data_IF_411397844129
#
_entry.id   IF_411397844129
#
_cell.length_a   1.000
_cell.length_b   1.000
_cell.length_c   1.000
_cell.angle_alpha   90.00
_cell.angle_beta   90.00
_cell.angle_gamma   90.00
#
_symmetry.space_group_name_H-M   'P 1'
#
loop_
_entity.id
_entity.type
_entity.pdbx_description
1 polymer ?
#
# COMPACT_ATOMS: atom_id res chain seq x y z
N UNK A 1 30.62 15.28 -8.25
CA UNK A 1 29.06 15.82 -8.62
C UNK A 1 29.03 16.43 -7.81
N UNK A 2 27.91 17.86 -8.22
CA UNK A 2 27.18 18.85 -7.46
C UNK A 2 25.84 18.12 -6.28
N UNK A 3 25.84 18.19 -5.44
CA UNK A 3 25.27 17.51 -4.42
C UNK A 3 23.83 18.19 -4.82
N UNK A 4 22.72 17.15 -5.11
CA UNK A 4 21.19 17.65 -5.52
C UNK A 4 19.96 17.25 -4.71
N UNK A 5 19.45 18.37 -4.63
CA UNK A 5 18.52 17.89 -3.27
C UNK A 5 16.92 16.70 -4.28
N UNK A 6 17.02 16.07 -3.88
CA UNK A 6 15.98 14.76 -4.76
C UNK A 6 14.85 14.45 -3.90
N UNK A 7 13.48 14.83 -4.15
CA UNK A 7 12.60 14.05 -3.22
C UNK A 7 11.94 12.84 -3.97
N UNK A 8 11.50 12.13 -3.56
CA UNK A 8 11.02 10.54 -4.39
C UNK A 8 9.53 10.07 -3.57
N UNK A 9 8.62 10.63 -4.26
CA UNK A 9 7.50 10.26 -3.98
C UNK A 9 7.42 8.32 -4.07
N UNK A 10 6.66 8.07 -2.95
CA UNK A 10 6.31 6.48 -2.81
C UNK A 10 8.07 5.95 -2.23
N UNK A 11 8.51 6.98 -1.42
CA UNK A 11 10.01 6.55 -0.83
C UNK A 11 10.08 5.22 -0.04
N UNK A 12 8.93 5.59 0.21
CA UNK A 12 8.73 3.90 0.79
C UNK A 12 8.89 2.48 0.45
N UNK A 13 8.03 2.48 -0.83
CA UNK A 13 7.34 1.35 -1.37
C UNK A 13 8.47 0.24 -1.82
N UNK A 14 8.50 -0.73 -2.35
CA UNK A 14 9.34 -1.63 -3.19
C UNK A 14 10.48 -0.58 -4.14
N UNK A 15 10.33 0.19 -5.00
CA UNK A 15 11.23 0.78 -5.77
C UNK A 15 11.71 1.91 -4.79
N UNK A 16 10.97 2.42 -3.83
CA UNK A 16 11.36 3.73 -3.55
C UNK A 16 12.62 3.79 -2.51
N UNK A 17 12.35 2.59 -1.73
CA UNK A 17 13.06 2.97 -0.73
C UNK A 17 14.34 2.11 -1.18
N UNK A 18 14.92 1.17 -2.18
CA UNK A 18 15.94 1.04 -2.52
C UNK A 18 16.46 2.31 -3.50
N UNK A 19 15.73 2.95 -4.60
CA UNK A 19 16.12 4.35 -5.09
C UNK A 19 16.57 5.44 -3.89
N UNK A 20 16.01 5.72 -2.68
CA UNK A 20 16.35 6.48 -1.63
C UNK A 20 17.86 5.93 -1.03
N UNK A 21 18.14 4.64 -1.05
CA UNK A 21 19.52 4.18 -0.76
C UNK A 21 20.76 4.49 -1.87
N UNK A 22 20.00 4.25 -3.31
CA UNK A 22 21.06 4.26 -4.43
C UNK A 22 21.43 5.20 -4.18
N UNK A 23 20.40 6.77 -4.24
CA UNK A 23 20.58 8.17 -4.51
C UNK A 23 21.36 8.73 -3.08
N UNK A 24 21.39 8.36 -2.34
CA UNK A 24 21.87 8.83 -0.86
C UNK A 24 23.73 8.57 -0.64
N UNK A 25 23.65 6.69 -1.15
CA UNK A 25 24.74 6.53 -1.51
C UNK A 25 26.15 7.58 -2.78
N UNK A 26 25.09 7.92 -3.64
CA UNK A 26 25.89 8.77 -4.81
C UNK A 26 25.83 10.29 -3.89
N UNK A 27 25.57 10.44 -2.60
CA UNK A 27 26.39 11.96 -1.86
C UNK A 27 24.55 12.90 -2.19
N UNK A 28 23.75 12.60 -2.83
CA UNK A 28 22.20 13.40 -3.17
C UNK A 28 22.05 13.23 -2.16
N UNK A 29 21.15 14.55 -1.55
CA UNK A 29 20.23 14.80 -0.21
C UNK A 29 18.72 14.15 -0.77
N UNK A 30 18.96 13.00 0.21
CA UNK A 30 17.36 12.40 -0.63
C UNK A 30 16.12 12.51 0.57
N UNK A 31 15.10 13.11 0.02
CA UNK A 31 13.79 13.02 0.78
C UNK A 31 12.94 11.65 0.29
N UNK A 32 12.66 11.03 1.15
CA UNK A 32 11.77 9.84 1.09
C UNK A 32 10.29 10.50 0.80
N UNK A 33 9.27 10.87 0.57
CA UNK A 33 8.06 10.64 0.30
C UNK A 33 7.01 9.91 0.69
N UNK A 34 6.16 10.19 1.48
CA UNK A 34 4.94 9.19 1.48
C UNK A 34 3.83 9.66 2.23
N UNK A 35 2.76 9.54 2.37
CA UNK A 35 1.78 9.40 3.31
C UNK A 35 2.46 9.45 4.92
N UNK A 36 3.19 8.43 5.11
CA UNK A 36 3.98 7.60 6.36
C UNK A 36 4.84 8.68 7.06
N UNK A 37 5.39 9.61 6.10
CA UNK A 37 5.95 10.77 6.27
C UNK A 37 5.21 12.30 6.46
N UNK A 38 4.53 12.32 6.03
CA UNK A 38 3.09 13.82 6.13
C UNK A 38 3.13 14.20 4.38
N UNK A 39 3.45 13.44 3.39
CA UNK A 39 3.50 13.85 2.04
C UNK A 39 2.61 13.03 1.26
N UNK A 40 1.49 13.64 1.46
CA UNK A 40 0.15 12.90 0.22
C UNK A 40 -0.22 13.62 -0.84
N UNK A 41 0.33 12.76 -2.00
CA UNK A 41 -0.29 13.29 -2.83
C UNK A 41 -1.48 13.48 -3.74
N UNK A 42 -2.74 13.09 -3.01
CA UNK A 42 -4.27 13.02 -3.49
C UNK A 42 -4.67 13.95 -2.41
N UNK A 43 -4.25 14.35 -1.71
CA UNK A 43 -4.60 15.67 -0.74
C UNK A 43 -3.73 16.71 -0.93
N UNK A 44 -2.26 17.46 -1.56
CA UNK A 44 -1.84 18.07 -1.27
C UNK A 44 -0.68 17.95 -0.36
N UNK A 45 -1.40 17.46 0.90
CA UNK A 45 -0.48 17.65 2.19
C UNK A 45 0.74 17.94 2.18
N UNK A 46 1.48 18.59 2.89
CA UNK A 46 3.27 18.15 3.23
C UNK A 46 3.94 18.48 1.61
N UNK A 47 3.14 18.88 0.59
CA UNK A 47 4.03 18.36 -1.36
C UNK A 47 4.61 19.80 -0.94
N UNK A 48 4.34 21.28 -0.62
CA UNK A 48 5.12 22.62 -0.89
C UNK A 48 6.38 22.62 -0.17
N UNK A 49 6.35 21.92 1.11
CA UNK A 49 7.37 21.74 2.23
C UNK A 49 8.75 20.78 1.35
N UNK A 50 8.17 19.29 1.39
CA UNK A 50 8.84 18.71 0.76
C UNK A 50 9.59 19.03 -0.97
N UNK A 51 8.53 19.28 -1.21
CA UNK A 51 9.27 20.14 -2.76
C UNK A 51 10.58 21.36 -2.57
N UNK A 52 10.41 22.28 -1.43
CA UNK A 52 11.20 23.44 -1.30
C UNK A 52 12.50 23.21 -1.80
N UNK A 53 12.96 23.63 -2.64
CA UNK A 53 14.92 24.06 -2.96
C UNK A 53 15.21 22.36 -3.31
N UNK A 54 13.87 21.33 -3.97
CA UNK A 54 14.39 20.22 -4.78
C UNK A 54 14.41 20.23 -6.23
N UNK A 55 15.73 20.24 -6.94
CA UNK A 55 16.54 20.42 -8.08
C UNK A 55 15.11 18.87 -8.77
N UNK A 56 15.28 17.66 -8.39
CA UNK A 56 14.71 16.36 -9.01
C UNK A 56 13.68 16.29 -8.16
N UNK A 57 12.17 15.70 -8.92
CA UNK A 57 11.70 14.26 -8.39
C UNK A 57 11.42 13.39 -9.34
N UNK A 58 11.33 12.29 -8.21
CA UNK A 58 11.42 11.17 -8.95
C UNK A 58 10.08 10.61 -8.38
N UNK A 59 9.22 10.10 -9.25
CA UNK A 59 7.39 9.46 -8.86
C UNK A 59 8.07 8.12 -9.26
N UNK A 60 7.73 7.37 -7.69
CA UNK A 60 7.52 6.00 -8.34
C UNK A 60 6.01 5.40 -7.17
N UNK A 61 5.31 6.23 -6.99
CA UNK A 61 4.21 6.41 -6.70
C UNK A 61 3.20 5.05 -7.34
N UNK A 62 2.33 4.21 -6.52
CA UNK A 62 1.50 3.79 -7.02
C UNK A 62 0.03 3.52 -6.31
N UNK A 63 -0.91 3.17 -6.96
CA UNK A 63 -2.93 3.33 -6.40
C UNK A 63 -2.33 1.91 -5.31
N UNK A 64 -3.65 2.64 -4.18
CA UNK A 64 -3.47 1.20 -3.19
C UNK A 64 -4.50 0.24 -3.95
N UNK A 65 -5.51 0.75 -4.87
CA UNK A 65 -6.45 -0.03 -5.38
C UNK A 65 -6.26 -0.56 -6.50
N UNK A 66 -6.69 -1.60 -7.35
CA UNK A 66 -6.59 -1.97 -8.47
C UNK A 66 -8.13 -1.43 -9.67
N UNK A 67 -9.09 -1.10 -8.37
CA UNK A 67 -10.25 -1.33 -9.24
C UNK A 67 -10.07 0.03 -10.49
N UNK A 68 -10.28 0.03 -11.50
CA UNK A 68 -10.34 0.58 -12.65
C UNK A 68 -10.65 2.32 -12.80
N UNK A 69 -11.50 2.69 -11.94
CA UNK A 69 -11.70 3.91 -11.40
C UNK A 69 -11.22 4.76 -10.66
N UNK A 70 -10.81 3.88 -9.10
CA UNK A 70 -10.23 4.14 -8.30
C UNK A 70 -8.57 4.44 -8.49
N UNK A 71 -8.02 3.38 -9.70
CA UNK A 71 -6.53 3.63 -10.26
C UNK A 71 -6.83 4.89 -10.77
N UNK A 72 -7.53 5.14 -11.90
CA UNK A 72 -7.62 5.86 -12.77
C UNK A 72 -8.12 7.40 -11.87
N UNK A 73 -8.34 7.61 -10.76
CA UNK A 73 -8.57 9.46 -9.90
C UNK A 73 -6.97 9.22 -9.58
N UNK A 74 -6.68 8.12 -8.92
CA UNK A 74 -5.47 8.10 -7.74
C UNK A 74 -3.94 8.64 -9.00
N UNK A 75 -4.51 8.12 -10.02
CA UNK A 75 -3.05 8.76 -10.77
C UNK A 75 -3.18 10.05 -11.46
N UNK A 76 -4.65 10.18 -12.06
CA UNK A 76 -4.98 11.76 -12.36
C UNK A 76 -4.89 13.19 -11.24
N UNK A 77 -5.53 12.77 -10.25
CA UNK A 77 -5.00 13.34 -8.85
C UNK A 77 -3.92 13.43 -8.24
N UNK A 78 -3.28 12.46 -7.74
CA UNK A 78 -1.83 12.77 -7.75
C UNK A 78 -0.71 13.30 -8.08
N UNK A 79 -1.50 12.96 -9.46
CA UNK A 79 -0.42 14.19 -11.04
C UNK A 79 -0.56 15.37 -10.95
N UNK A 80 -2.05 15.36 -10.78
CA UNK A 80 -2.08 17.38 -11.19
C UNK A 80 -2.19 17.82 -10.07
N UNK A 81 -1.80 17.11 -8.64
CA UNK A 81 -1.44 17.64 -7.29
C UNK A 81 0.38 18.18 -7.43
N UNK A 82 0.65 16.98 -7.74
CA UNK A 82 2.39 17.06 -7.73
C UNK A 82 2.91 17.61 -8.89
N UNK A 83 2.36 17.55 -10.00
CA UNK A 83 3.21 19.03 -11.43
C UNK A 83 2.97 20.16 -10.75
N UNK A 84 1.71 20.33 -10.51
CA UNK A 84 1.65 21.42 -9.82
C UNK A 84 2.42 22.31 -8.57
N UNK A 85 2.80 21.45 -8.01
CA UNK A 85 3.31 22.08 -6.57
C UNK A 85 5.19 21.67 -6.99
N UNK A 86 5.63 21.06 -8.38
CA UNK A 86 6.43 20.91 -8.90
C UNK A 86 7.40 22.28 -9.74
N UNK A 87 5.84 22.59 -10.36
CA UNK A 87 6.11 24.11 -10.68
C UNK A 87 6.10 25.07 -9.96
N UNK A 88 5.10 25.32 -8.66
CA UNK A 88 5.67 26.27 -8.45
C UNK A 88 7.15 26.57 -7.35
N UNK A 89 7.66 24.95 -7.12
CA UNK A 89 9.06 24.86 -6.61
C UNK A 89 10.03 24.90 -7.21
N UNK A 90 9.97 25.22 -8.84
CA UNK A 90 11.00 25.33 -9.30
C UNK A 90 11.55 24.01 -9.87
N UNK A 91 11.16 23.12 -9.83
CA UNK A 91 11.67 21.90 -9.82
C UNK A 91 12.15 21.63 -11.43
N UNK A 92 13.47 21.06 -11.45
CA UNK A 92 14.16 21.00 -13.06
C UNK A 92 14.38 19.50 -13.60
N UNK A 93 14.18 18.51 -12.70
CA UNK A 93 13.77 17.23 -13.30
C UNK A 93 12.38 16.63 -12.99
N UNK A 94 11.27 16.35 -13.37
CA UNK A 94 10.35 15.43 -13.06
C UNK A 94 10.66 13.64 -13.86
N UNK A 95 10.94 12.77 -13.02
CA UNK A 95 11.23 11.65 -13.26
C UNK A 95 9.95 10.35 -13.03
N UNK A 96 9.20 9.36 -13.78
CA UNK A 96 8.36 9.07 -14.00
C UNK A 96 8.67 7.43 -14.02
N UNK A 97 7.91 6.80 -12.98
CA UNK A 97 8.07 5.21 -13.53
C UNK A 97 6.91 4.90 -13.89
N UNK A 98 6.65 4.05 -15.03
CA UNK A 98 5.57 3.99 -15.69
C UNK A 98 5.53 2.65 -16.03
N UNK A 99 5.40 1.79 -17.12
CA UNK A 99 4.96 0.61 -17.42
C UNK A 99 5.40 0.27 -19.27
N UNK A 100 5.76 -0.66 -19.65
CA UNK A 100 5.86 -1.18 -20.66
C UNK A 100 5.02 -1.50 -21.20
N UNK A 101 4.27 -1.13 -22.18
CA UNK A 101 3.58 -1.64 -23.09
C UNK A 101 1.71 -0.86 -22.93
N UNK A 102 2.23 0.50 -21.61
CA UNK A 102 1.07 1.36 -21.66
C UNK A 102 0.00 1.88 -22.75
N UNK A 103 0.83 1.60 -23.99
CA UNK A 103 -0.20 2.38 -25.12
C UNK A 103 -0.69 0.67 -25.75
N UNK A 104 -0.01 -0.52 -25.52
CA UNK A 104 -0.58 -1.52 -25.85
C UNK A 104 -2.00 -2.51 -25.59
N UNK A 105 -1.99 -2.09 -23.76
CA UNK A 105 -3.13 -2.76 -22.77
C UNK A 105 -3.63 -2.10 -22.09
N UNK A 106 -4.31 -1.46 -22.84
CA UNK A 106 -5.89 -0.35 -23.07
C UNK A 106 -7.24 -1.57 -22.52
N UNK A 107 -7.09 -2.46 -22.78
CA UNK A 107 -8.48 -2.60 -22.01
C UNK A 107 -8.25 -3.13 -20.58
N UNK A 108 -6.68 -2.87 -19.87
CA UNK A 108 -6.72 -3.16 -18.23
C UNK A 108 -6.43 -1.23 -17.97
N UNK A 109 -7.36 -1.20 -16.87
CA UNK A 109 -7.71 -0.16 -16.33
C UNK A 109 -6.54 1.04 -15.44
N UNK A 110 -5.57 -0.06 -15.24
CA UNK A 110 -4.54 0.18 -14.84
C UNK A 110 -3.57 0.95 -15.93
N UNK A 111 -3.75 0.18 -16.98
CA UNK A 111 -2.58 0.86 -18.19
C UNK A 111 -2.81 2.27 -18.66
N UNK A 112 -4.75 2.51 -18.28
CA UNK A 112 -5.53 3.60 -18.80
C UNK A 112 -4.83 4.31 -17.84
N UNK A 113 -4.78 4.25 -16.35
CA UNK A 113 -4.41 4.97 -15.63
C UNK A 113 -2.94 5.13 -15.52
N UNK A 114 -1.81 4.66 -15.69
CA UNK A 114 -0.34 5.23 -16.13
C UNK A 114 -0.47 6.17 -17.87
N UNK A 115 -1.20 5.75 -18.81
CA UNK A 115 -1.31 6.76 -19.88
C UNK A 115 -1.65 8.09 -19.46
N UNK A 116 -3.15 8.11 -18.62
CA UNK A 116 -3.50 9.30 -18.21
C UNK A 116 -2.08 9.70 -17.25
N UNK A 117 -1.64 9.49 -16.43
CA UNK A 117 -0.09 9.97 -15.60
C UNK A 117 0.45 10.49 -17.00
N UNK A 118 1.04 9.81 -17.96
CA UNK A 118 2.01 10.01 -18.76
C UNK A 118 1.50 11.28 -19.27
N UNK A 119 0.17 11.35 -19.89
CA UNK A 119 -0.23 12.40 -20.78
C UNK A 119 -0.56 13.85 -19.84
N UNK A 120 -0.35 13.71 -18.28
CA UNK A 120 -0.27 14.87 -17.74
C UNK A 120 0.90 15.14 -17.77
N UNK A 121 1.87 14.59 -17.64
CA UNK A 121 3.49 15.28 -17.52
C UNK A 121 3.97 15.40 -18.83
N UNK A 122 3.37 14.87 -20.00
CA UNK A 122 3.77 15.79 -21.08
C UNK A 122 2.99 17.01 -21.65
N UNK A 123 1.93 17.44 -20.37
CA UNK A 123 1.64 18.41 -20.86
C UNK A 123 1.74 19.54 -19.97
N UNK A 124 2.57 19.34 -18.79
CA UNK A 124 3.76 19.97 -18.29
C UNK A 124 4.42 20.95 -18.61
N UNK A 125 5.18 22.11 -17.94
CA UNK A 125 6.20 22.96 -18.40
C UNK A 125 7.62 22.31 -17.83
N UNK A 126 7.47 21.24 -16.86
CA UNK A 126 8.21 20.97 -15.94
C UNK A 126 9.41 19.91 -17.05
N UNK A 127 10.80 19.91 -17.30
CA UNK A 127 11.21 19.14 -17.56
C UNK A 127 11.43 17.76 -17.23
N UNK A 128 11.04 16.39 -18.16
CA UNK A 128 10.71 15.22 -17.53
C UNK A 128 11.87 13.80 -18.54
N UNK A 129 11.84 12.97 -17.74
CA UNK A 129 11.84 11.66 -18.56
C UNK A 129 11.24 10.79 -17.57
N UNK A 130 9.95 10.18 -18.56
CA UNK A 130 9.53 8.63 -18.11
C UNK A 130 10.02 7.32 -18.59
N UNK A 131 10.04 6.52 -17.15
CA UNK A 131 10.77 4.98 -17.36
C UNK A 131 9.55 4.33 -17.52
N UNK A 132 9.65 3.59 -18.53
CA UNK A 132 9.03 2.65 -18.69
C UNK A 132 9.42 1.72 -18.37
N UNK A 133 9.33 0.83 -17.00
CA UNK A 133 9.99 -0.51 -16.92
C UNK A 133 8.80 -1.82 -17.29
N UNK A 134 9.41 -2.85 -17.96
CA UNK A 134 8.70 -4.17 -17.49
C UNK A 134 8.80 -4.35 -16.18
N UNK A 135 7.81 -5.74 -16.41
CA UNK A 135 6.87 -6.50 -15.03
C UNK A 135 8.48 -6.35 -14.04
N UNK A 136 7.84 -6.64 -12.69
CA UNK A 136 9.00 -7.25 -11.67
C UNK A 136 9.32 -8.43 -11.74
N UNK A 137 10.82 -9.29 -11.16
CA UNK A 137 10.45 -10.38 -10.72
C UNK A 137 9.61 -10.63 -9.83
N UNK A 138 9.49 -9.65 -8.96
CA UNK A 138 9.17 -9.42 -7.28
C UNK A 138 7.16 -10.02 -7.73
N UNK A 139 6.81 -9.56 -8.61
CA UNK A 139 5.01 -9.63 -9.11
C UNK A 139 4.97 -10.85 -9.65
N UNK A 140 6.03 -12.00 -9.55
CA UNK A 140 5.87 -13.42 -9.97
C UNK A 140 4.90 -14.48 -8.86
N UNK A 141 4.77 -14.23 -7.61
CA UNK A 141 4.02 -14.64 -6.69
C UNK A 141 2.44 -13.76 -6.57
N UNK A 142 2.25 -12.74 -7.27
CA UNK A 142 1.19 -11.76 -7.93
C UNK A 142 0.61 -12.48 -9.01
N UNK A 143 1.35 -12.68 -10.07
CA UNK A 143 0.81 -13.14 -11.27
C UNK A 143 0.51 -14.81 -10.98
N UNK A 144 1.15 -15.49 -10.22
CA UNK A 144 0.62 -17.07 -9.79
C UNK A 144 -0.32 -16.77 -9.41
N UNK A 145 -0.75 -15.95 -7.91
CA UNK A 145 -2.30 -15.70 -7.20
C UNK A 145 -3.42 -15.40 -8.37
N UNK A 146 -2.74 -14.55 -8.93
CA UNK A 146 -4.00 -13.75 -10.03
C UNK A 146 -4.38 -15.15 -11.05
N UNK A 147 -3.84 -16.15 -11.40
CA UNK A 147 -4.00 -17.30 -12.38
C UNK A 147 -4.03 -18.61 -11.81
N UNK A 148 -4.16 -18.35 -10.65
CA UNK A 148 -4.67 -20.20 -9.82
C UNK A 148 -6.20 -19.70 -10.10
N UNK A 149 -6.51 -21.39 -10.34
CA UNK A 149 -7.68 -21.93 -10.54
C UNK A 149 -7.68 -23.65 -9.90
N UNK A 150 -8.09 -23.75 -8.49
CA UNK A 150 -7.67 -24.42 -7.71
C UNK A 150 -6.04 -25.16 -7.47
N UNK A 151 -6.17 -26.41 -8.19
CA UNK A 151 -4.51 -27.01 -7.49
C UNK A 151 -3.47 -26.44 -9.22
N UNK A 152 -3.90 -25.68 -10.08
CA UNK A 152 -3.51 -25.32 -11.09
C UNK A 152 -3.10 -24.05 -11.20
N UNK A 153 -2.10 -23.53 -11.70
CA UNK A 153 -1.84 -21.72 -12.55
C UNK A 153 -2.06 -21.69 -13.97
N UNK A 154 -2.84 -21.17 -14.70
CA UNK A 154 -3.53 -21.09 -16.13
C UNK A 154 -2.89 -19.97 -16.34
N UNK A 155 -2.17 -19.75 -17.99
CA UNK A 155 -1.28 -18.73 -18.18
C UNK A 155 -1.07 -19.03 -19.55
N UNK A 156 -1.02 -17.53 -20.37
CA UNK A 156 -0.69 -17.40 -21.66
C UNK A 156 1.09 -17.64 -22.00
N UNK A 157 1.31 -18.50 -22.70
CA UNK A 157 2.63 -18.43 -23.25
C UNK A 157 3.50 -16.85 -23.32
N UNK A 158 2.72 -15.49 -23.70
CA UNK A 158 3.29 -14.59 -23.96
C UNK A 158 4.36 -14.65 -23.27
N UNK A 159 5.11 -13.23 -24.14
CA UNK A 159 7.07 -13.42 -24.23
C UNK A 159 7.03 -12.24 -22.87
N UNK A 160 7.29 -12.61 -22.07
CA UNK A 160 7.88 -11.40 -21.01
C UNK A 160 9.66 -11.00 -20.89
N UNK A 161 9.94 -9.68 -20.48
CA UNK A 161 11.26 -9.58 -20.30
C UNK A 161 11.20 -9.07 -18.52
N UNK A 162 11.24 -9.40 -18.06
CA UNK A 162 10.83 -9.15 -16.65
C UNK A 162 12.44 -8.52 -15.90
N UNK A 163 12.42 -7.52 -15.19
CA UNK A 163 13.18 -7.40 -14.26
C UNK A 163 13.43 -7.48 -12.75
N UNK A 164 14.59 -7.14 -12.19
CA UNK A 164 14.52 -7.12 -10.58
C UNK A 164 14.21 -5.62 -10.48
N UNK A 165 13.43 -5.65 -9.11
CA UNK A 165 13.24 -4.42 -8.18
C UNK A 165 14.61 -3.34 -7.85
N UNK A 166 15.60 -4.00 -7.61
CA UNK A 166 17.16 -3.46 -7.61
C UNK A 166 17.87 -3.13 -8.99
N UNK A 167 17.54 -4.03 -9.95
CA UNK A 167 17.99 -3.11 -11.20
C UNK A 167 16.93 -1.48 -11.23
N UNK A 168 15.93 -1.85 -11.34
CA UNK A 168 15.19 -0.48 -11.35
C UNK A 168 15.55 0.24 -10.85
N UNK A 169 15.66 -0.04 -9.62
CA UNK A 169 16.31 1.26 -8.65
C UNK A 169 17.45 1.79 -8.78
N UNK A 170 18.80 1.45 -9.72
CA UNK A 170 19.67 1.63 -9.92
C UNK A 170 19.59 2.36 -11.26
N UNK A 171 18.78 2.19 -12.33
CA UNK A 171 18.40 2.64 -13.73
C UNK A 171 17.58 3.82 -13.35
N UNK A 172 16.99 4.10 -12.01
CA UNK A 172 15.94 4.98 -12.00
C UNK A 172 17.27 6.35 -11.40
N UNK A 173 18.11 5.78 -10.71
CA UNK A 173 18.89 6.37 -10.16
C UNK A 173 19.98 7.18 -10.96
N UNK A 174 20.24 6.23 -11.95
CA UNK A 174 21.25 6.92 -13.00
C UNK A 174 20.72 8.22 -13.80
N UNK A 175 18.87 7.66 -14.14
CA UNK A 175 17.97 8.62 -15.05
C UNK A 175 18.13 10.04 -13.76
N UNK A 176 18.22 9.76 -12.42
CA UNK A 176 17.62 10.90 -11.54
C UNK A 176 18.55 11.87 -11.68
N UNK A 177 19.84 11.59 -11.97
CA UNK A 177 21.21 12.52 -11.81
C UNK A 177 21.73 13.02 -13.28
N UNK A 178 20.88 12.55 -14.48
CA UNK A 178 21.10 12.90 -15.78
C UNK A 178 20.42 14.03 -15.89
N UNK A 179 20.63 14.73 -17.23
CA UNK A 179 19.50 15.73 -17.68
C UNK A 179 18.45 15.46 -18.35
N UNK A 180 17.21 16.17 -18.22
CA UNK A 180 16.09 15.42 -18.25
C UNK A 180 15.79 15.30 -20.21
N UNK A 181 15.57 14.27 -20.20
CA UNK A 181 15.08 13.58 -21.58
C UNK A 181 14.50 14.42 -22.75
N UNK A 182 13.17 14.64 -22.09
CA UNK A 182 12.08 15.16 -22.34
C UNK A 182 11.18 14.36 -23.37
N UNK A 183 11.58 13.18 -22.86
CA UNK A 183 10.86 11.87 -23.42
C UNK A 183 10.98 10.51 -22.52
N UNK A 184 10.83 9.55 -23.27
CA UNK A 184 10.79 8.32 -22.83
C UNK A 184 11.91 7.24 -23.11
N UNK A 185 12.04 6.85 -22.28
CA UNK A 185 12.69 5.71 -22.10
C UNK A 185 12.26 4.06 -21.80
N UNK A 186 12.62 2.99 -22.23
CA UNK A 186 12.50 1.90 -21.26
C UNK A 186 13.23 1.18 -20.51
N UNK A 187 13.15 0.29 -19.92
CA UNK A 187 13.91 -0.29 -19.18
C UNK A 187 13.30 -1.65 -19.45
N UNK A 188 14.30 -2.81 -19.34
CA UNK A 188 14.21 -4.08 -19.09
C UNK A 188 15.13 -5.01 -18.39
N UNK A 189 14.43 -6.35 -17.99
CA UNK A 189 15.95 -7.37 -17.60
C UNK A 189 16.60 -7.84 -18.65
N UNK A 190 17.89 -8.51 -18.65
CA UNK A 190 18.67 -8.98 -19.03
C UNK A 190 18.46 -10.53 -20.25
N UNK A 191 16.80 -11.16 -19.66
CA UNK A 191 16.19 -12.15 -20.59
C UNK A 191 14.98 -12.10 -20.82
N UNK A 192 14.48 -12.50 -22.28
CA UNK A 192 12.97 -12.72 -22.71
C UNK A 192 13.04 -13.71 -21.76
N UNK A 193 11.34 -14.33 -21.37
CA UNK A 193 11.12 -15.46 -20.57
C UNK A 193 9.44 -15.49 -21.22
N UNK A 194 8.96 -16.90 -21.21
CA UNK A 194 8.15 -17.19 -21.42
C UNK A 194 6.87 -17.05 -20.30
N UNK A 195 5.94 -16.64 -20.05
CA UNK A 195 5.01 -16.49 -19.01
C UNK A 195 4.46 -17.74 -18.18
N UNK A 196 4.26 -18.70 -18.60
CA UNK A 196 4.22 -19.89 -17.95
C UNK A 196 5.58 -20.59 -17.94
N UNK A 197 6.58 -20.27 -18.26
CA UNK A 197 7.77 -20.92 -18.03
C UNK A 197 8.40 -19.54 -16.65
N UNK A 198 8.61 -18.67 -16.77
CA UNK A 198 8.64 -18.00 -15.74
C UNK A 198 8.18 -17.98 -14.23
N UNK A 199 7.01 -18.49 -14.29
CA UNK A 199 5.87 -18.98 -12.78
C UNK A 199 6.30 -20.67 -12.76
N UNK A 200 6.73 -21.37 -13.57
CA UNK A 200 7.16 -22.96 -13.46
C UNK A 200 8.27 -22.97 -12.82
N UNK A 201 9.24 -22.02 -13.06
CA UNK A 201 10.76 -21.46 -12.26
C UNK A 201 10.31 -20.90 -10.90
N UNK A 202 9.49 -20.26 -10.82
CA UNK A 202 9.14 -19.44 -9.09
C UNK A 202 8.54 -20.38 -8.72
N UNK A 203 7.68 -21.57 -8.91
CA UNK A 203 6.53 -22.53 -8.72
C UNK A 203 7.75 -23.27 -7.97
N UNK A 204 8.79 -24.08 -8.78
CA UNK A 204 9.53 -24.98 -8.43
C UNK A 204 10.75 -24.61 -7.45
N UNK A 205 11.25 -23.29 -7.82
CA UNK A 205 12.38 -22.31 -6.69
C UNK A 205 11.23 -22.51 -5.17
N UNK A 206 10.07 -22.10 -5.20
CA UNK A 206 9.22 -21.77 -3.88
C UNK A 206 8.91 -23.11 -3.39
N UNK A 207 9.43 -24.33 -3.94
CA UNK A 207 8.50 -25.60 -3.38
C UNK A 207 6.97 -25.71 -3.39
N UNK A 208 6.53 -25.02 -4.42
CA UNK A 208 4.75 -24.22 -4.48
C UNK A 208 4.53 -25.94 -5.35
N UNK A 209 3.43 -26.84 -5.00
CA UNK A 209 3.33 -27.92 -5.57
C UNK A 209 2.55 -27.61 -6.69
N UNK A 210 1.67 -26.38 -6.89
CA UNK A 210 0.69 -25.95 -8.25
C UNK A 210 1.40 -26.59 -9.62
N UNK A 211 0.79 -26.92 -10.18
CA UNK A 211 0.79 -26.94 -12.01
C UNK A 211 0.99 -26.21 -12.38
N UNK A 212 1.21 -25.44 -13.61
CA UNK A 212 1.25 -24.47 -14.71
C UNK A 212 0.45 -25.26 -15.65
N UNK A 213 -0.48 -24.51 -16.39
CA UNK A 213 -1.02 -25.46 -17.33
C UNK A 213 -0.94 -23.96 -18.45
N UNK A 214 -0.34 -24.33 -19.20
CA UNK A 214 -0.20 -23.03 -20.53
C UNK A 214 -1.38 -23.31 -21.84
N UNK A 215 -1.91 -22.02 -21.46
CA UNK A 215 -3.30 -21.62 -22.23
C UNK A 215 -3.63 -20.27 -23.39
N UNK A 216 -3.57 -20.87 -24.43
CA UNK A 216 -2.83 -19.55 -25.27
C UNK A 216 -4.47 -18.30 -25.23
N UNK A 217 -5.77 -18.63 -24.48
CA UNK A 217 -7.18 -18.06 -24.13
C UNK A 217 -6.56 -17.46 -22.52
N UNK A 218 -5.56 -17.84 -22.00
CA UNK A 218 -5.24 -17.41 -20.36
C UNK A 218 -5.06 -16.18 -20.89
N UNK A 219 -5.83 -14.89 -19.94
CA UNK A 219 -5.24 -13.47 -19.48
C UNK A 219 -4.91 -13.11 -18.58
N UNK A 220 -3.77 -12.07 -18.78
CA UNK A 220 -2.57 -11.42 -17.86
C UNK A 220 -3.85 -10.41 -17.40
N UNK A 221 -3.70 -10.25 -15.81
CA UNK A 221 -5.00 -9.42 -15.42
C UNK A 221 -6.27 -9.01 -15.92
N UNK A 222 -6.63 -10.07 -16.27
CA UNK A 222 -8.25 -10.13 -17.50
C UNK A 222 -7.84 -9.34 -18.73
N UNK A 223 -6.56 -9.38 -18.70
CA UNK A 223 -6.33 -8.96 -20.39
C UNK A 223 -5.75 -9.82 -21.57
N UNK A 224 -6.11 -9.61 -22.72
CA UNK A 224 -5.26 -10.86 -23.74
C UNK A 224 -4.04 -9.70 -23.70
N UNK A 225 -3.38 -11.34 -24.06
CA UNK A 225 -1.59 -10.46 -24.57
C UNK A 225 -0.81 -11.51 -25.48
N UNK A 226 -0.31 -10.80 -26.15
CA UNK A 226 0.92 -11.86 -26.95
C UNK A 226 2.17 -11.36 -27.06
N UNK A 227 3.16 -12.17 -27.65
CA UNK A 227 4.68 -11.99 -27.25
C UNK A 227 5.15 -10.13 -27.50
N UNK A 228 4.16 -9.64 -27.98
CA UNK A 228 4.84 -8.28 -27.70
C UNK A 228 4.32 -7.10 -26.98
N UNK A 229 3.24 -7.75 -26.00
CA UNK A 229 2.50 -7.16 -24.89
C UNK A 229 3.33 -6.61 -23.81
N UNK A 230 3.84 -7.50 -23.04
CA UNK A 230 5.04 -7.09 -22.00
C UNK A 230 6.73 -7.34 -22.57
N UNK A 231 7.13 -6.95 -23.56
CA UNK A 231 8.49 -6.96 -23.77
C UNK A 231 8.62 -5.59 -24.11
N UNK A 232 9.84 -5.13 -24.21
CA UNK A 232 9.73 -3.31 -24.10
C UNK A 232 10.05 -3.01 -25.78
N UNK A 233 10.20 -2.19 -26.17
CA UNK A 233 10.25 -1.84 -28.05
C UNK A 233 11.81 -1.74 -27.90
N UNK A 234 12.75 -1.65 -29.13
CA UNK A 234 14.04 -1.18 -29.52
C UNK A 234 14.75 -0.53 -28.57
N UNK A 235 16.18 -1.56 -28.58
CA UNK A 235 17.18 -0.52 -27.45
C UNK A 235 16.74 -0.45 -26.35
N UNK A 236 15.99 -0.66 -25.43
CA UNK A 236 15.86 -0.62 -23.76
C UNK A 236 17.11 -0.53 -23.11
N UNK A 237 17.09 -0.15 -21.79
CA UNK A 237 18.56 -0.22 -20.61
C UNK A 237 18.19 -1.31 -20.04
N UNK A 238 19.25 -2.05 -20.01
CA UNK A 238 19.10 -3.62 -19.77
C UNK A 238 19.43 -4.06 -18.15
N UNK A 239 18.73 -4.28 -17.48
CA UNK A 239 19.44 -4.65 -16.07
C UNK A 239 20.43 -5.76 -16.10
N UNK A 240 20.84 -6.34 -15.24
CA UNK A 240 21.89 -7.08 -15.03
C UNK A 240 21.44 -8.34 -14.02
N UNK A 241 20.51 -8.24 -13.39
CA UNK A 241 20.21 -9.45 -12.50
C UNK A 241 19.46 -10.21 -13.19
N UNK A 242 19.96 -11.94 -13.47
CA UNK A 242 18.69 -13.01 -14.77
C UNK A 242 17.95 -13.53 -13.39
N UNK A 243 16.64 -14.02 -13.86
CA UNK A 243 15.75 -14.47 -12.95
C UNK A 243 15.84 -15.54 -11.84
N UNK A 244 17.02 -16.65 -12.58
CA UNK A 244 17.60 -17.61 -11.98
C UNK A 244 18.37 -17.00 -10.78
N UNK A 245 19.43 -15.90 -10.81
CA UNK A 245 20.29 -15.44 -9.79
C UNK A 245 19.02 -14.69 -8.66
N UNK A 246 18.12 -14.43 -9.09
CA UNK A 246 17.33 -13.36 -8.35
C UNK A 246 16.58 -14.75 -7.61
N UNK A 247 15.87 -15.69 -7.83
CA UNK A 247 15.17 -16.60 -7.58
C UNK A 247 15.98 -17.28 -6.27
N UNK A 248 17.65 -17.54 -6.57
CA UNK A 248 18.31 -18.38 -5.16
C UNK A 248 18.71 -17.02 -4.36
N UNK A 249 18.85 -15.37 -4.17
CA UNK A 249 18.84 -14.60 -3.28
C UNK A 249 17.63 -14.85 -2.47
N UNK A 250 18.36 -15.00 -0.87
CA UNK A 250 17.20 -15.19 0.24
C UNK A 250 16.21 -13.99 -0.16
N UNK A 251 14.85 -14.29 -0.26
CA UNK A 251 13.89 -13.22 -0.25
C UNK A 251 13.27 -12.58 0.66
N UNK A 252 13.37 -11.55 0.77
CA UNK A 252 12.88 -10.73 1.92
C UNK A 252 11.10 -10.84 1.50
N UNK A 253 10.41 -11.41 1.82
CA UNK A 253 8.76 -12.14 1.01
C UNK A 253 8.39 -10.14 1.71
N UNK A 254 8.25 -9.58 0.06
CA UNK A 254 7.20 -8.50 0.84
C UNK A 254 5.77 -8.85 -0.08
N UNK A 255 4.98 -9.40 1.31
CA UNK A 255 3.65 -9.75 0.42
C UNK A 255 2.88 -8.05 0.71
N UNK A 256 2.92 -8.28 -0.93
CA UNK A 256 1.78 -6.91 -1.55
C UNK A 256 0.50 -7.33 -1.09
N UNK A 257 -0.20 -6.44 -0.77
CA UNK A 257 -1.34 -5.98 -0.48
C UNK A 257 -2.49 -7.09 -1.80
N UNK A 258 -2.74 -7.89 -1.90
CA UNK A 258 -3.31 -8.51 -3.16
C UNK A 258 -4.78 -8.38 -3.56
N UNK A 259 -4.79 -7.61 -4.95
CA UNK A 259 -6.41 -6.88 -5.35
C UNK A 259 -7.35 -7.96 -4.99
N UNK A 260 -8.45 -7.57 -5.02
CA UNK A 260 -9.38 -8.24 -4.85
C UNK A 260 -9.55 -8.57 -5.95
N UNK A 261 -9.97 -10.27 -5.93
CA UNK A 261 -10.85 -10.47 -7.00
C UNK A 261 -12.13 -10.22 -7.79
N UNK A 262 -12.17 -9.64 -8.85
CA UNK A 262 -12.91 -9.47 -9.58
C UNK A 262 -14.46 -10.42 -9.95
N UNK A 263 -15.03 -9.88 -8.62
CA UNK A 263 -16.57 -10.65 -8.69
C UNK A 263 -17.54 -9.79 -9.46
N UNK A 264 -17.81 -10.74 -10.71
CA UNK A 264 -19.29 -10.22 -11.36
C UNK A 264 -20.26 -9.06 -10.73
N UNK A 265 -20.75 -9.83 -9.33
CA UNK A 265 -21.77 -9.66 -8.79
C UNK A 265 -22.10 -8.64 -7.85
N UNK A 266 -21.07 -7.98 -8.24
CA UNK A 266 -20.96 -6.49 -7.20
C UNK A 266 -21.44 -5.18 -7.78
N UNK A 267 -21.76 -5.39 -9.52
CA UNK A 267 -22.43 -4.55 -10.19
C UNK A 267 -23.85 -3.95 -9.78
N UNK A 268 -24.16 -4.56 -8.87
CA UNK A 268 -25.87 -4.29 -8.71
C UNK A 268 -26.03 -3.38 -7.53
N UNK A 269 -24.92 -3.96 -6.46
CA UNK A 269 -25.25 -3.06 -4.96
C UNK A 269 -24.68 -1.17 -4.67
N UNK A 270 -23.79 -1.02 -5.82
CA UNK A 270 -23.34 0.23 -5.64
C UNK A 270 -24.21 1.54 -6.03
N UNK A 271 -25.10 0.73 -7.00
CA UNK A 271 -26.27 2.28 -7.27
C UNK A 271 -27.67 2.34 -6.19
N UNK A 272 -27.48 1.63 -5.12
CA UNK A 272 -28.51 1.66 -3.81
C UNK A 272 -28.34 2.32 -3.11
N UNK A 273 -26.93 2.96 -2.56
CA UNK A 273 -26.32 3.74 -1.48
C UNK A 273 -26.17 5.52 -2.01
N UNK A 274 -26.24 5.58 -3.14
CA UNK A 274 -26.28 7.00 -3.25
C UNK A 274 -28.10 7.73 -3.46
N UNK A 275 -28.71 7.21 -3.08
CA UNK A 275 -30.31 7.70 -2.76
C UNK A 275 -30.95 7.98 -1.61
N UNK A 276 -30.07 7.80 -0.44
CA UNK A 276 -30.79 7.33 0.79
C UNK A 276 -29.91 9.17 1.64
N UNK A 277 -28.91 9.70 0.85
CA UNK A 277 -27.90 10.71 2.02
C UNK A 277 -28.95 11.71 1.92
N UNK A 278 -30.25 12.02 1.89
CA UNK A 278 -30.73 13.87 1.35
C UNK A 278 -32.20 13.87 1.96
N UNK A 279 -32.33 13.16 2.89
CA UNK A 279 -33.71 13.52 3.67
C UNK A 279 -33.42 13.10 5.83
N UNK A 280 -32.31 14.05 5.98
CA UNK A 280 -31.92 13.64 7.62
C UNK A 280 -31.40 15.18 7.43
N UNK A 281 -31.96 16.52 6.85
CA UNK A 281 -31.23 17.74 7.75
C UNK A 281 -32.86 18.57 7.52
N UNK A 282 -33.24 18.93 8.32
CA UNK A 282 -34.43 19.36 8.85
C UNK A 282 -35.32 19.09 10.54
N UNK A 283 -34.82 19.28 11.69
CA UNK A 283 -35.82 19.30 12.41
C UNK A 283 -34.64 19.11 13.91
N UNK A 284 -34.25 20.22 14.35
CA UNK A 284 -33.75 20.55 15.90
C UNK A 284 -33.29 22.10 16.11
N UNK A 285 -34.82 22.91 15.98
CA UNK A 285 -34.63 23.66 16.89
C UNK A 285 -35.78 23.70 18.07
N UNK A 286 -35.49 24.27 19.33
CA UNK A 286 -36.36 24.56 20.66
C UNK A 286 -36.75 23.76 21.53
N UNK A 287 -35.34 23.83 22.60
CA UNK A 287 -36.29 24.44 24.07
C UNK A 287 -35.28 24.41 24.92
N UNK A 288 -35.14 26.11 24.90
CA UNK A 288 -34.24 26.20 26.75
C UNK A 288 -35.10 25.65 27.60
N UNK A 289 -34.13 25.98 28.60
CA UNK A 289 -34.51 26.44 29.89
C UNK A 289 -34.43 25.81 30.97
N UNK A 290 -33.69 26.45 32.34
CA UNK A 290 -34.10 26.85 33.67
C UNK A 290 -33.97 25.25 34.36
N UNK A 291 -32.80 25.56 35.39
CA UNK A 291 -32.29 26.55 36.11
C UNK A 291 -31.66 25.77 37.87
N UNK A 292 -30.81 26.17 38.27
CA UNK A 292 -30.27 26.52 39.42
C UNK A 292 -30.94 25.12 40.71
N UNK A 293 -30.12 25.39 41.50
CA UNK A 293 -29.33 25.83 42.07
C UNK A 293 -28.30 24.60 43.09
N UNK A 294 -27.34 25.57 43.92
CA UNK A 294 -26.71 24.94 45.76
C UNK A 294 -26.14 23.72 45.87
N UNK A 295 -25.19 23.31 46.73
CA UNK A 295 -24.63 23.74 47.42
C UNK A 295 -23.04 22.81 47.83
N UNK A 296 -21.72 23.57 48.65
CA UNK A 296 -20.85 23.26 48.60
C UNK A 296 -21.08 22.41 49.75
N UNK A 297 -20.49 21.30 49.82
CA UNK A 297 -19.22 21.18 51.43
C UNK A 297 -18.32 20.02 50.27
N UNK A 298 -16.83 20.75 51.44
CA UNK A 298 -15.70 20.06 50.95
C UNK A 298 -15.87 18.97 51.54
N UNK A 299 -14.34 17.79 50.89
CA UNK A 299 -14.00 16.96 51.88
C UNK A 299 -12.66 16.35 50.80
N UNK A 300 -11.98 16.24 51.53
CA UNK A 300 -10.47 15.80 51.08
C UNK A 300 -10.21 14.70 50.18
N UNK A 301 -9.71 14.82 49.13
CA UNK A 301 -8.89 14.32 48.37
C UNK A 301 -8.61 12.53 48.57
N UNK A 302 -8.99 12.02 47.72
CA UNK A 302 -8.28 10.46 47.54
C UNK A 302 -8.46 10.77 45.83
N UNK A 303 -6.97 10.68 45.09
CA UNK A 303 -6.68 10.80 43.70
C UNK A 303 -7.06 9.44 43.46
N UNK A 304 -7.79 9.12 42.93
CA UNK A 304 -8.48 7.43 42.34
C UNK A 304 -8.10 7.65 41.34
N UNK A 305 -7.19 7.70 39.87
CA UNK A 305 -6.99 7.79 39.22
C UNK A 305 -8.36 6.88 38.15
N UNK A 306 -8.90 7.03 37.93
CA UNK A 306 -9.71 6.32 36.97
C UNK A 306 -9.18 6.29 35.70
N UNK A 307 -8.55 4.38 35.23
CA UNK A 307 -8.41 3.66 34.63
C UNK A 307 -8.93 4.12 32.91
N UNK A 308 -8.55 5.71 32.63
CA UNK A 308 -9.04 5.50 31.14
C UNK A 308 -9.54 4.45 30.29
N UNK A 309 -10.83 3.78 30.08
CA UNK A 309 -10.65 2.64 29.57
C UNK A 309 -10.23 2.99 27.70
N UNK A 310 -9.95 1.73 26.95
CA UNK A 310 -10.04 1.50 25.32
C UNK A 310 -11.05 2.15 25.20
N UNK A 311 -11.27 3.08 23.90
CA UNK A 311 -12.01 3.10 23.30
C UNK A 311 -12.50 2.34 21.91
N UNK A 312 -13.21 1.44 21.68
CA UNK A 312 -13.24 0.56 20.41
C UNK A 312 -14.36 0.98 19.66
N UNK A 313 -14.36 0.77 18.09
CA UNK A 313 -15.26 1.61 17.14
C UNK A 313 -15.37 0.25 16.40
N UNK A 314 -16.12 -0.19 16.16
CA UNK A 314 -16.46 -0.70 14.67
C UNK A 314 -16.49 -0.38 13.74
N UNK A 315 -15.66 -1.04 12.49
CA UNK A 315 -15.27 -0.35 11.10
C UNK A 315 -16.50 -0.87 10.19
N UNK A 316 -16.08 -2.05 10.57
CA UNK A 316 -16.40 -2.97 9.33
C UNK A 316 -16.56 -4.65 9.69
N UNK A 317 -17.73 -5.15 9.49
CA UNK A 317 -17.75 -6.63 9.55
C UNK A 317 -18.31 -7.55 8.31
N UNK A 318 -17.72 -8.66 7.89
CA UNK A 318 -18.57 -9.21 6.88
C UNK A 318 -18.05 -10.76 6.89
N UNK A 319 -19.02 -11.60 6.59
CA UNK A 319 -19.70 -13.17 6.31
C UNK A 319 -18.24 -13.17 5.26
N UNK A 320 -17.62 -14.41 5.70
CA UNK A 320 -16.71 -14.69 5.04
C UNK A 320 -16.96 -16.19 3.95
N UNK A 321 -18.13 -15.88 2.85
CA UNK A 321 -18.40 -16.87 1.84
C UNK A 321 -17.62 -18.42 2.08
N UNK A 322 -16.02 -17.79 1.60
CA UNK A 322 -15.56 -18.60 1.21
C UNK A 322 -14.69 -19.82 2.41
N UNK A 323 -15.46 -19.09 3.55
CA UNK A 323 -14.69 -19.80 4.86
C UNK A 323 -16.35 -20.24 5.82
N UNK A 324 -16.84 -21.18 5.71
CA UNK A 324 -18.84 -21.02 6.62
C UNK A 324 -18.06 -21.00 8.26
N UNK A 325 -18.76 -20.15 8.57
CA UNK A 325 -18.77 -20.01 10.25
C UNK A 325 -17.98 -19.05 10.41
N UNK A 326 -17.36 -18.19 9.47
CA UNK A 326 -15.92 -17.36 9.65
C UNK A 326 -16.93 -16.05 9.52
N UNK A 327 -16.33 -15.07 10.42
CA UNK A 327 -16.33 -13.43 9.54
C UNK A 327 -15.01 -12.55 9.91
N UNK A 328 -14.95 -11.90 8.99
CA UNK A 328 -13.84 -10.77 9.60
C UNK A 328 -14.44 -9.93 10.13
N UNK A 329 -13.84 -9.35 11.14
CA UNK A 329 -14.40 -8.41 11.65
C UNK A 329 -13.18 -7.33 11.98
N UNK A 330 -13.43 -5.74 11.62
CA UNK A 330 -12.40 -4.94 11.95
C UNK A 330 -12.46 -3.70 12.48
N UNK A 331 -11.95 -3.01 13.57
CA UNK A 331 -12.30 -2.27 14.85
C UNK A 331 -11.33 -1.09 14.62
N UNK A 332 -11.91 -0.06 15.11
CA UNK A 332 -10.61 0.88 15.42
C UNK A 332 -10.62 1.01 17.48
N UNK A 333 -9.86 1.14 17.53
CA UNK A 333 -9.19 1.06 19.44
C UNK A 333 -8.46 2.81 19.26
N UNK A 334 -8.96 3.68 20.33
CA UNK A 334 -8.20 4.35 20.75
C UNK A 334 -7.91 4.18 22.28
N UNK A 335 -6.68 4.34 22.51
CA UNK A 335 -5.85 4.01 23.87
C UNK A 335 -5.38 5.33 24.23
N UNK A 336 -6.20 6.26 25.37
CA UNK A 336 -6.29 7.48 25.91
C UNK A 336 -4.73 7.46 26.52
N UNK A 337 -3.85 8.69 26.84
CA UNK A 337 -3.00 8.47 27.45
C UNK A 337 -2.86 7.89 29.06
N UNK A 338 -1.98 6.80 29.16
CA UNK A 338 -2.10 6.26 30.20
C UNK A 338 -3.26 5.02 30.53
N UNK A 339 -3.47 4.73 29.13
CA UNK A 339 -4.88 3.59 29.78
C UNK A 339 -4.01 1.84 29.51
N UNK A 340 -4.82 1.25 29.90
CA UNK A 340 -4.25 -0.20 29.80
C UNK A 340 -5.30 -1.29 29.61
N UNK A 341 -5.71 -2.05 29.18
CA UNK A 341 -6.58 -3.24 28.63
C UNK A 341 -6.32 -4.43 30.18
N UNK A 342 -7.19 -4.87 30.67
CA UNK A 342 -7.51 -6.13 31.88
C UNK A 342 -6.94 -7.50 30.68
N UNK A 343 -6.11 -7.95 31.78
CA UNK A 343 -6.04 -9.42 30.97
C UNK A 343 -7.06 -10.17 30.23
N UNK A 344 -6.78 -10.67 28.81
CA UNK A 344 -8.00 -11.57 27.91
C UNK A 344 -7.13 -12.06 26.63
N UNK A 345 -8.27 -12.46 26.23
CA UNK A 345 -7.53 -12.91 25.00
C UNK A 345 -9.05 -12.77 23.73
N UNK A 346 -8.72 -13.15 22.36
CA UNK A 346 -9.41 -13.76 21.47
C UNK A 346 -9.42 -14.52 21.16
N UNK A 347 -10.92 -14.83 20.86
CA UNK A 347 -11.30 -16.14 20.45
C UNK A 347 -11.02 -16.12 18.41
N UNK A 348 -9.94 -15.52 18.09
CA UNK A 348 -10.22 -14.46 16.74
C UNK A 348 -8.02 -14.70 16.95
N UNK A 349 -7.98 -14.86 15.17
CA UNK A 349 -6.72 -14.48 14.80
C UNK A 349 -7.23 -12.63 14.76
N UNK A 350 -6.21 -12.20 15.70
CA UNK A 350 -6.18 -10.82 15.66
C UNK A 350 -4.76 -9.94 14.69
N UNK A 351 -4.81 -9.87 13.94
CA UNK A 351 -3.50 -8.40 13.04
C UNK A 351 -3.79 -7.65 13.49
N UNK A 352 -2.95 -6.30 14.41
CA UNK A 352 -2.69 -5.01 14.54
C UNK A 352 -2.13 -4.25 14.00
N UNK A 353 -2.37 -3.06 13.44
CA UNK A 353 -1.92 -1.65 12.65
C UNK A 353 -1.69 -0.87 13.52
N UNK A 354 -0.23 -0.13 13.97
CA UNK A 354 -0.53 1.11 14.80
C UNK A 354 -0.58 2.37 13.49
N UNK A 355 -1.46 3.04 14.04
CA UNK A 355 -1.87 4.35 12.98
C UNK A 355 -1.49 5.16 13.94
N UNK A 356 -1.19 5.46 15.15
CA UNK A 356 -0.73 6.65 15.96
C UNK A 356 -0.48 6.41 17.35
N UNK A 357 0.73 7.23 17.61
CA UNK A 357 1.28 7.40 19.29
C UNK A 357 1.94 5.59 18.94
N UNK A 358 2.14 5.75 20.43
CA UNK A 358 2.97 4.50 20.46
C UNK A 358 1.66 2.89 21.49
N UNK A 359 2.57 1.95 21.76
CA UNK A 359 1.39 1.27 22.18
C UNK A 359 2.32 -0.14 22.73
N UNK A 360 2.48 -0.53 23.69
CA UNK A 360 2.95 -1.81 24.41
C UNK A 360 1.99 -2.93 24.49
N UNK A 361 2.71 -4.30 23.87
CA UNK A 361 1.95 -5.47 23.62
C UNK A 361 2.72 -6.88 24.40
N UNK A 362 1.83 -7.67 25.10
CA UNK A 362 2.74 -8.90 25.21
C UNK A 362 1.34 -9.66 25.80
N UNK A 363 2.05 -11.05 24.89
CA UNK A 363 0.88 -12.65 24.84
C UNK A 363 2.13 -13.08 26.10
N UNK A 364 1.23 -13.75 26.65
CA UNK A 364 1.75 -15.17 27.66
C UNK A 364 2.92 -15.74 27.27
N UNK A 365 4.16 -15.63 27.90
CA UNK A 365 4.98 -16.20 27.86
C UNK A 365 5.84 -15.79 26.22
N UNK A 366 5.16 -15.10 25.72
CA UNK A 366 6.45 -13.90 24.86
C UNK A 366 6.92 -12.64 25.31
N UNK A 367 7.92 -11.93 24.85
CA UNK A 367 8.77 -10.57 24.91
C UNK A 367 7.51 -10.12 25.24
N UNK A 368 7.56 -8.54 25.87
CA UNK A 368 6.89 -7.48 25.72
C UNK A 368 7.86 -6.33 24.39
N UNK A 369 6.74 -6.24 24.00
CA UNK A 369 6.82 -5.34 22.74
C UNK A 369 6.12 -4.66 22.49
N UNK A 370 7.35 -2.72 22.06
CA UNK A 370 6.57 -1.71 22.72
C UNK A 370 6.44 -1.40 20.51
N UNK A 371 5.65 -0.71 20.11
CA UNK A 371 5.04 -0.51 18.81
C UNK A 371 5.04 0.65 18.24
N UNK A 372 5.39 1.25 17.48
CA UNK A 372 5.38 2.88 17.16
C UNK A 372 4.51 2.78 15.10
N UNK A 373 3.91 4.00 15.20
CA UNK A 373 2.86 3.89 14.17
C UNK A 373 3.60 3.15 12.64
N UNK A 374 2.73 2.71 11.91
CA UNK A 374 3.23 1.63 11.01
C UNK A 374 4.01 0.07 11.43
N UNK A 375 3.50 -0.16 12.22
CA UNK A 375 3.89 -1.30 12.98
C UNK A 375 2.91 -2.28 12.90
N UNK A 376 3.36 -3.01 13.01
CA UNK A 376 2.32 -4.40 13.66
C UNK A 376 2.58 -5.92 14.46
N UNK A 377 1.76 -6.12 15.17
CA UNK A 377 1.30 -6.83 15.68
C UNK A 377 0.42 -7.96 15.72
N UNK A 378 1.02 -9.52 16.15
CA UNK A 378 -0.06 -10.33 15.59
C UNK A 378 -0.63 -10.97 17.07
N UNK A 379 -2.06 -11.55 17.65
CA UNK A 379 -2.20 -12.51 18.49
C UNK A 379 -3.20 -13.78 17.86
N UNK A 380 -2.65 -14.73 18.16
CA UNK A 380 -3.61 -16.05 17.87
C UNK A 380 -5.01 -16.17 18.91
N UNK A 381 -6.02 -16.84 18.41
CA UNK A 381 -6.77 -17.51 19.50
C UNK A 381 -6.73 -18.12 20.61
N UNK A 382 -5.53 -18.44 20.62
CA UNK A 382 -4.75 -19.23 22.52
C UNK A 382 -4.06 -18.29 23.31
N UNK A 383 -3.76 -17.37 22.69
CA UNK A 383 -2.76 -16.17 22.84
C UNK A 383 -3.44 -15.47 24.16
N UNK A 384 -3.13 -15.22 25.41
CA UNK A 384 -3.54 -15.04 26.71
C UNK A 384 -2.58 -13.79 26.48
N UNK A 385 -3.36 -12.19 26.20
CA UNK A 385 -3.01 -10.84 26.58
C UNK A 385 -2.80 -10.62 27.80
N UNK A 386 -1.63 -10.49 28.11
CA UNK A 386 -0.85 -10.03 29.67
C UNK A 386 -0.62 -8.61 29.73
N UNK A 387 0.11 -7.86 28.95
CA UNK A 387 0.03 -6.75 28.53
C UNK A 387 -0.68 -5.75 27.40
N UNK A 388 -1.39 -4.88 27.36
CA UNK A 388 -1.92 -3.76 26.37
C UNK A 388 -2.29 -2.68 26.94
N UNK A 389 -1.15 -1.49 26.68
CA UNK A 389 -1.15 -0.19 26.74
C UNK A 389 -0.67 0.48 26.08
N UNK A 390 -1.19 1.96 26.56
CA UNK A 390 -0.57 2.93 25.91
C UNK A 390 0.66 3.20 26.51
N UNK A 391 1.71 3.31 25.44
CA UNK A 391 3.27 3.27 26.21
C UNK A 391 3.07 5.14 26.68
N UNK A 392 2.08 5.76 26.07
CA UNK A 392 2.87 7.48 26.81
C UNK A 392 1.78 7.63 27.68
N UNK A 393 2.41 8.69 28.16
CA UNK A 393 1.63 9.14 29.55
C UNK A 393 0.29 10.41 29.43
N UNK A 394 1.33 10.90 27.93
CA UNK A 394 0.47 12.49 27.72
C UNK A 394 -0.06 12.46 26.13
N UNK A 395 0.15 11.62 25.67
CA UNK A 395 -0.51 11.51 23.95
C UNK A 395 -1.28 10.25 24.42
N UNK A 396 -2.29 9.99 22.86
CA UNK A 396 -3.20 8.79 22.64
C UNK A 396 -2.35 8.05 21.51
N UNK A 397 -2.72 7.13 21.94
CA UNK A 397 -2.23 5.78 20.38
C UNK A 397 -3.86 5.56 20.04
N UNK A 398 -3.51 5.30 18.31
CA UNK A 398 -4.77 4.79 17.78
C UNK A 398 -4.17 3.72 16.98
N UNK A 399 -4.94 2.55 16.72
CA UNK A 399 -4.20 1.21 16.18
C UNK A 399 -5.90 0.54 15.34
N UNK A 400 -5.72 0.06 14.49
CA UNK A 400 -6.80 -1.14 13.64
C UNK A 400 -6.68 -2.57 14.04
N UNK A 401 -7.33 -2.99 14.64
CA UNK A 401 -7.57 -4.51 14.46
C UNK A 401 -8.47 -5.21 13.87
N UNK A 402 -7.68 -5.88 12.78
CA UNK A 402 -8.74 -6.77 11.82
C UNK A 402 -8.64 -8.66 13.08
N UNK A 403 -9.86 -8.97 12.62
CA UNK A 403 -10.11 -10.15 13.27
C UNK A 403 -10.43 -10.76 12.55
N UNK A 404 -10.00 -12.30 12.67
CA UNK A 404 -10.68 -13.23 11.97
C UNK A 404 -11.01 -14.42 12.83
N UNK A 405 -12.59 -14.32 12.79
CA UNK A 405 -13.06 -14.95 13.86
C UNK A 405 -14.26 -16.06 13.77
N UNK A 406 -14.81 -17.11 14.44
CA UNK A 406 -16.06 -17.77 14.50
C UNK A 406 -17.16 -16.31 13.98
N UNK A 407 -18.30 -16.56 13.12
CA UNK A 407 -19.29 -15.58 13.25
C UNK A 407 -20.15 -15.42 14.36
N UNK A 408 -20.39 -14.33 15.14
CA UNK A 408 -21.44 -14.09 16.45
C UNK A 408 -20.15 -14.38 17.88
N UNK A 409 -19.43 -14.97 17.70
CA UNK A 409 -18.16 -14.99 18.91
C UNK A 409 -18.39 -14.08 19.44
N UNK A 410 -17.71 -13.71 20.86
CA UNK A 410 -17.47 -12.66 21.25
C UNK A 410 -15.60 -12.13 21.18
N UNK A 411 -15.48 -11.00 20.87
CA UNK A 411 -14.37 -10.64 20.29
C UNK A 411 -13.21 -10.65 21.43
N UNK A 412 -13.79 -10.40 22.99
CA UNK A 412 -12.92 -10.28 23.66
C UNK A 412 -13.20 -10.82 24.79
N UNK A 413 -12.63 -11.62 25.40
CA UNK A 413 -12.76 -12.62 26.72
C UNK A 413 -11.79 -13.09 27.52
N UNK A 414 -12.38 -12.67 28.92
CA UNK A 414 -11.50 -12.36 30.03
C UNK A 414 -10.92 -13.45 30.30
N UNK A 415 -9.74 -13.66 30.78
CA UNK A 415 -8.51 -14.30 31.01
C UNK A 415 -7.98 -14.30 32.20
N UNK A 416 -7.94 -15.41 33.17
CA UNK A 416 -7.74 -15.15 34.62
C UNK A 416 -5.90 -15.51 34.51
#
# INVERSE_FOLDING_TARGET
MKKMKIVVIGGSGLIGSKLVNNLRQRGNEVLAASPASGVNTLTGEGLADALRGAQVVVDVSNAPSWEDQAVLEFFETSGRNLLGAEAAAGVEHHVALSVVGTERLLASGYFRAKMAQEQLIKASQIPYTIVRATQFFEFASGITKNATEGASVRLPSALMQPIAADDVAALLADVAVSEPKNGMLEIAGPEQIRQDELIRRFLNATGDARKVITDAHARYYGVEVNDQSLVPGPNPRLGSIRFAEWLNTPQKVIARPSAPASNPSIRAAAVAVLLLGAIVLGVLSLRDAAAQDSSAKQSKVATTMEAKEAKVTPLFSKDLMDFPGKEGLMVMVEYPPGSSDPIHRHNAHGFIYLLEGSIIMQVRGGKEVTLTAGQTFYEGPEDVHVVGRNASQTKPAKFVVFFLKDKGAPVLVHAK
#
